data_IF_514358346578
#
_entry.id   IF_514358346578
#
_cell.length_a   1.000
_cell.length_b   1.000
_cell.length_c   1.000
_cell.angle_alpha   90.00
_cell.angle_beta   90.00
_cell.angle_gamma   90.00
#
_symmetry.space_group_name_H-M   'P 1'
#
loop_
_entity.id
_entity.type
_entity.pdbx_description
1 polymer ?
#
# COMPACT_ATOMS: atom_id res chain seq x y z
N UNK A 1 -93.93 -13.62 1.30
CA UNK A 1 -93.29 -13.69 2.43
C UNK A 1 -92.78 -15.25 2.54
N UNK A 2 -91.29 -15.29 2.72
CA UNK A 2 -90.61 -16.11 3.90
C UNK A 2 -88.86 -15.97 3.03
N UNK A 3 -88.54 -15.89 4.00
CA UNK A 3 -87.04 -16.07 3.87
C UNK A 3 -85.85 -17.03 3.18
N UNK A 4 -84.67 -16.74 2.44
CA UNK A 4 -84.29 -17.56 2.15
C UNK A 4 -83.14 -17.67 3.30
N UNK A 5 -82.54 -18.65 3.88
CA UNK A 5 -81.62 -18.39 4.69
C UNK A 5 -81.63 -20.29 4.84
N UNK A 6 -80.85 -20.80 4.10
CA UNK A 6 -79.10 -21.21 4.61
C UNK A 6 -77.84 -21.25 3.69
N UNK A 7 -77.03 -20.69 4.47
CA UNK A 7 -75.35 -20.28 4.69
C UNK A 7 -74.53 -22.03 3.42
N UNK A 8 -73.67 -20.93 2.56
CA UNK A 8 -72.67 -21.41 2.06
C UNK A 8 -71.44 -21.94 2.84
N UNK A 9 -70.88 -23.06 2.83
CA UNK A 9 -69.95 -23.35 3.35
C UNK A 9 -68.90 -22.55 3.95
N UNK A 10 -68.37 -22.11 5.21
CA UNK A 10 -67.56 -21.52 5.65
C UNK A 10 -66.38 -22.67 5.71
N UNK A 11 -65.37 -22.40 3.97
CA UNK A 11 -63.66 -22.50 4.12
C UNK A 11 -63.17 -22.47 5.33
N UNK A 12 -62.73 -23.17 6.38
CA UNK A 12 -62.41 -23.19 7.08
C UNK A 12 -61.12 -24.12 7.38
N UNK A 13 -60.42 -24.04 6.34
CA UNK A 13 -59.13 -24.82 6.50
C UNK A 13 -57.63 -23.93 6.70
N UNK A 14 -57.82 -23.80 7.83
CA UNK A 14 -56.24 -22.92 8.08
C UNK A 14 -55.55 -24.13 9.04
N UNK A 15 -55.59 -25.26 8.86
CA UNK A 15 -54.64 -26.38 9.66
C UNK A 15 -53.37 -25.88 9.23
N UNK A 16 -52.84 -24.94 10.25
CA UNK A 16 -51.21 -24.96 10.52
C UNK A 16 -50.79 -25.97 11.02
N UNK A 17 -50.34 -26.82 10.11
CA UNK A 17 -49.84 -27.93 10.60
C UNK A 17 -48.30 -27.85 11.01
N UNK A 18 -48.15 -27.97 12.44
CA UNK A 18 -47.20 -28.31 13.31
C UNK A 18 -45.87 -28.97 13.12
N UNK A 19 -44.89 -28.80 12.82
CA UNK A 19 -43.50 -29.20 12.42
C UNK A 19 -43.38 -30.41 13.13
N UNK A 20 -42.79 -31.44 12.42
CA UNK A 20 -42.65 -32.75 13.26
C UNK A 20 -41.40 -32.65 14.00
N UNK A 21 -41.50 -33.61 14.53
CA UNK A 21 -39.73 -33.48 15.83
C UNK A 21 -38.81 -33.70 14.91
N UNK A 22 -38.86 -34.01 13.48
CA UNK A 22 -37.25 -34.33 12.75
C UNK A 22 -37.29 -33.02 12.35
N UNK A 23 -38.38 -31.90 11.56
CA UNK A 23 -37.91 -30.78 11.51
C UNK A 23 -37.45 -29.78 12.21
N UNK A 24 -37.41 -30.00 13.34
CA UNK A 24 -37.21 -29.06 14.90
C UNK A 24 -35.87 -29.82 15.10
N UNK A 25 -35.14 -31.10 14.76
CA UNK A 25 -33.59 -31.58 14.94
C UNK A 25 -33.04 -31.08 13.54
N UNK A 26 -33.72 -30.83 12.93
CA UNK A 26 -33.15 -30.55 11.07
C UNK A 26 -32.89 -28.98 11.37
N UNK A 27 -33.57 -28.16 11.90
CA UNK A 27 -33.60 -26.76 12.63
C UNK A 27 -32.42 -26.60 13.64
N UNK A 28 -32.27 -27.64 14.39
CA UNK A 28 -31.09 -27.42 15.27
C UNK A 28 -29.96 -27.69 14.58
N UNK A 29 -29.63 -29.04 13.57
CA UNK A 29 -28.42 -29.28 13.10
C UNK A 29 -27.91 -28.05 12.06
N UNK A 30 -29.18 -27.42 11.29
CA UNK A 30 -28.62 -26.07 10.43
C UNK A 30 -28.41 -25.12 11.56
N UNK A 31 -28.37 -24.76 12.83
CA UNK A 31 -28.31 -23.90 13.50
C UNK A 31 -26.66 -23.78 13.91
N UNK A 32 -26.35 -25.14 14.36
CA UNK A 32 -25.13 -25.73 14.97
C UNK A 32 -24.10 -25.11 13.82
N UNK A 33 -24.70 -25.85 12.50
CA UNK A 33 -23.56 -26.06 11.15
C UNK A 33 -23.70 -24.27 11.05
N UNK A 34 -24.38 -23.23 11.54
CA UNK A 34 -24.10 -21.90 10.78
C UNK A 34 -23.23 -21.38 11.84
N UNK A 35 -23.57 -21.96 13.37
CA UNK A 35 -22.39 -21.13 14.31
C UNK A 35 -21.42 -21.35 13.99
N UNK A 36 -21.37 -22.96 13.53
CA UNK A 36 -19.56 -23.20 13.40
C UNK A 36 -18.98 -22.91 11.70
N UNK A 37 -19.74 -22.52 11.22
CA UNK A 37 -19.42 -21.46 9.71
C UNK A 37 -18.93 -20.54 10.54
N UNK A 38 -19.88 -19.45 11.31
CA UNK A 38 -19.42 -18.35 12.13
C UNK A 38 -18.08 -17.99 12.78
N UNK A 39 -17.93 -19.36 13.50
CA UNK A 39 -16.15 -19.21 14.11
C UNK A 39 -15.76 -19.70 13.78
N UNK A 40 -15.40 -20.18 12.25
CA UNK A 40 -14.70 -20.57 11.64
C UNK A 40 -14.53 -19.16 10.64
N UNK A 41 -14.91 -18.27 10.12
CA UNK A 41 -14.84 -16.99 9.55
C UNK A 41 -14.20 -15.99 10.53
N UNK A 42 -14.52 -16.26 11.86
CA UNK A 42 -13.80 -15.27 13.01
C UNK A 42 -12.47 -15.42 13.11
N UNK A 43 -11.78 -17.08 12.91
CA UNK A 43 -10.58 -17.72 13.21
C UNK A 43 -10.05 -16.89 12.44
N UNK A 44 -10.52 -17.67 10.93
CA UNK A 44 -9.78 -17.14 9.40
C UNK A 44 -9.30 -15.75 9.53
N UNK A 45 -10.69 -14.84 10.08
CA UNK A 45 -10.04 -13.17 9.79
C UNK A 45 -8.65 -13.05 10.86
N UNK A 46 -9.15 -13.69 11.60
CA UNK A 46 -7.74 -13.31 12.80
C UNK A 46 -6.62 -13.89 12.29
N UNK A 47 -6.43 -14.99 11.51
CA UNK A 47 -5.15 -15.21 10.59
C UNK A 47 -4.97 -14.05 9.47
N UNK A 48 -5.71 -13.45 8.64
CA UNK A 48 -5.30 -12.71 7.92
C UNK A 48 -5.14 -11.27 8.32
N UNK A 49 -5.40 -10.92 9.74
CA UNK A 49 -5.00 -9.81 10.55
C UNK A 49 -3.90 -9.63 10.14
N UNK A 50 -3.53 -8.27 9.73
CA UNK A 50 -1.89 -7.76 9.91
C UNK A 50 -1.69 -7.67 11.03
N UNK A 51 -0.15 -8.26 11.06
CA UNK A 51 0.57 -9.20 12.36
C UNK A 51 1.42 -7.36 13.43
N UNK A 52 1.07 -6.32 12.67
CA UNK A 52 1.33 -5.63 13.58
C UNK A 52 0.17 -4.93 14.50
N UNK A 53 -0.90 -5.15 13.56
CA UNK A 53 -2.21 -4.67 14.30
C UNK A 53 -2.18 -5.76 15.42
N UNK A 54 -2.52 -7.09 15.09
CA UNK A 54 -3.04 -8.38 15.81
C UNK A 54 -2.04 -8.09 17.43
N UNK A 55 -0.51 -7.83 17.25
CA UNK A 55 0.31 -7.62 18.13
C UNK A 55 0.04 -6.40 19.36
N UNK A 56 -0.24 -5.24 18.39
CA UNK A 56 -1.12 -4.19 19.01
C UNK A 56 -1.94 -4.27 19.61
N UNK A 57 -2.83 -4.72 19.37
CA UNK A 57 -4.67 -5.59 20.16
C UNK A 57 -4.16 -6.36 21.17
N UNK A 58 -3.99 -7.06 21.14
CA UNK A 58 -3.65 -8.77 22.21
C UNK A 58 -2.87 -7.88 23.04
N UNK A 59 -1.82 -6.99 23.06
CA UNK A 59 -1.28 -6.62 24.20
C UNK A 59 -2.22 -5.51 24.60
N UNK A 60 -3.35 -4.64 24.03
CA UNK A 60 -4.81 -3.84 24.95
C UNK A 60 -5.54 -4.59 25.81
N UNK A 61 -5.41 -6.07 24.80
CA UNK A 61 -6.79 -6.75 25.30
C UNK A 61 -6.24 -7.55 26.33
N UNK A 62 -4.85 -7.75 26.51
CA UNK A 62 -4.74 -7.77 27.92
C UNK A 62 -4.61 -7.32 29.39
N UNK A 63 -4.47 -6.30 28.90
CA UNK A 63 -4.59 -5.28 29.84
C UNK A 63 -5.82 -4.72 30.26
N UNK A 64 -6.73 -5.05 29.36
CA UNK A 64 -8.24 -4.91 29.66
C UNK A 64 -8.84 -6.04 30.89
N UNK A 65 -8.02 -7.26 30.45
CA UNK A 65 -8.29 -8.51 31.34
C UNK A 65 -7.68 -8.32 32.33
N UNK A 66 -6.61 -7.71 32.53
CA UNK A 66 -5.70 -7.34 33.92
C UNK A 66 -6.41 -6.58 34.85
N UNK A 67 -6.72 -5.27 34.08
CA UNK A 67 -8.01 -4.89 35.07
C UNK A 67 -9.41 -4.73 35.64
N UNK A 68 -9.73 -5.96 34.34
CA UNK A 68 -11.51 -6.58 35.03
C UNK A 68 -10.83 -7.53 35.98
N UNK A 69 -9.73 -8.80 36.14
CA UNK A 69 -9.09 -9.44 37.42
C UNK A 69 -9.39 -8.68 38.66
N UNK A 70 -8.58 -7.69 38.76
CA UNK A 70 -8.00 -7.02 39.63
C UNK A 70 -9.06 -6.05 40.47
N UNK A 71 -10.36 -5.58 39.95
CA UNK A 71 -11.46 -4.91 40.07
C UNK A 71 -12.75 -5.26 40.73
N UNK A 72 -12.81 -5.76 42.08
CA UNK A 72 -14.15 -6.35 42.68
C UNK A 72 -15.14 -5.84 42.19
N UNK A 73 -15.52 -4.91 42.40
CA UNK A 73 -17.00 -4.02 41.93
C UNK A 73 -17.83 -4.36 39.95
N UNK A 74 -16.42 -5.47 39.13
CA UNK A 74 -17.22 -5.52 38.01
C UNK A 74 -17.97 -6.85 38.18
N UNK A 75 -18.94 -7.44 38.56
CA UNK A 75 -19.34 -8.71 38.62
C UNK A 75 -20.33 -8.79 37.35
N UNK A 76 -20.13 -8.08 36.22
CA UNK A 76 -20.48 -9.32 34.88
C UNK A 76 -19.57 -9.63 34.23
N UNK A 77 -19.89 -10.39 33.69
CA UNK A 77 -18.97 -11.48 32.81
C UNK A 77 -17.93 -10.46 31.72
N UNK A 78 -16.96 -11.44 30.91
CA UNK A 78 -16.28 -10.53 30.52
C UNK A 78 -16.64 -9.67 29.24
N UNK A 79 -17.89 -10.02 28.97
CA UNK A 79 -18.80 -8.46 28.35
C UNK A 79 -18.51 -7.36 28.21
N UNK A 80 -18.09 -7.05 27.15
CA UNK A 80 -17.81 -5.30 27.00
C UNK A 80 -19.28 -4.65 26.74
N UNK A 81 -19.25 -3.15 27.32
CA UNK A 81 -20.54 -2.50 26.53
C UNK A 81 -19.84 -1.03 26.90
N UNK A 82 -20.32 0.18 26.48
CA UNK A 82 -20.00 1.41 26.17
C UNK A 82 -19.39 2.24 27.35
N UNK A 83 -20.53 1.97 29.20
CA UNK A 83 -20.29 2.54 29.80
C UNK A 83 -18.74 1.86 30.80
N UNK A 84 -18.67 0.36 30.41
CA UNK A 84 -17.50 -0.63 31.12
C UNK A 84 -16.23 -0.10 30.39
N UNK A 85 -16.10 -0.09 28.80
CA UNK A 85 -15.18 0.97 28.29
C UNK A 85 -15.04 2.06 28.40
N UNK A 86 -15.94 2.98 28.86
CA UNK A 86 -15.40 4.46 29.07
C UNK A 86 -14.90 4.45 30.76
N UNK A 87 -15.39 3.44 31.47
CA UNK A 87 -15.03 3.37 33.09
C UNK A 87 -13.31 2.80 32.46
N UNK A 88 -13.31 1.39 32.09
CA UNK A 88 -11.63 1.25 31.94
C UNK A 88 -10.44 2.32 31.48
N UNK A 89 -10.86 2.97 30.60
CA UNK A 89 -10.16 3.88 29.74
C UNK A 89 -10.21 5.10 30.68
N UNK A 90 -10.94 5.39 31.77
CA UNK A 90 -10.46 6.63 32.61
C UNK A 90 -10.14 6.11 34.46
N UNK A 91 -10.39 4.92 34.30
CA UNK A 91 -9.72 4.21 35.67
C UNK A 91 -8.62 3.64 35.76
N UNK A 92 -8.08 3.18 34.44
CA UNK A 92 -6.81 2.17 34.12
C UNK A 92 -6.06 2.93 32.89
N UNK A 93 -6.82 3.06 31.84
CA UNK A 93 -5.55 3.08 30.55
C UNK A 93 -4.96 5.08 30.51
N UNK A 94 -5.96 5.64 31.23
CA UNK A 94 -5.46 7.24 31.56
C UNK A 94 -4.20 7.40 32.37
N UNK A 95 -4.93 6.44 33.67
CA UNK A 95 -3.41 6.46 34.74
C UNK A 95 -2.58 6.22 34.96
N UNK A 96 -2.60 4.86 33.59
CA UNK A 96 -1.26 4.63 33.81
C UNK A 96 -0.45 5.24 32.52
N UNK A 97 -1.08 5.89 31.47
CA UNK A 97 -0.06 7.23 31.09
C UNK A 97 0.58 6.21 29.98
N UNK A 98 1.71 7.09 29.25
CA UNK A 98 2.76 7.01 28.38
C UNK A 98 3.58 5.92 29.10
N UNK A 99 3.74 4.59 28.89
CA UNK A 99 4.67 3.65 29.56
C UNK A 99 6.65 4.29 29.19
N UNK A 100 6.65 5.06 27.96
CA UNK A 100 7.82 5.29 26.84
C UNK A 100 8.20 6.76 27.21
N UNK A 101 7.61 7.71 27.42
CA UNK A 101 7.81 9.29 27.92
C UNK A 101 6.99 9.44 29.22
N UNK A 102 7.85 9.81 29.79
CA UNK A 102 7.70 10.14 31.46
C UNK A 102 7.88 12.20 31.12
N UNK A 103 7.04 12.50 32.02
CA UNK A 103 7.64 14.35 32.25
C UNK A 103 8.90 14.27 33.20
N UNK A 104 8.99 15.91 33.20
CA UNK A 104 10.33 15.63 34.19
C UNK A 104 10.27 15.41 36.18
N UNK A 105 9.03 15.10 36.45
CA UNK A 105 8.60 14.69 37.79
C UNK A 105 8.70 12.86 37.54
N UNK A 106 9.16 12.30 36.94
CA UNK A 106 8.92 11.26 36.22
C UNK A 106 7.56 10.31 36.36
N UNK A 107 6.52 11.44 36.35
CA UNK A 107 5.64 10.52 35.70
C UNK A 107 5.07 10.31 34.61
N UNK A 108 4.19 9.29 34.07
CA UNK A 108 3.66 8.81 32.85
C UNK A 108 3.47 10.09 32.42
N UNK A 109 3.92 10.16 31.57
CA UNK A 109 2.96 11.63 30.18
C UNK A 109 1.59 11.22 29.75
N UNK A 110 0.88 12.16 29.79
CA UNK A 110 -0.85 11.72 29.20
C UNK A 110 -0.74 11.04 27.89
N UNK A 111 -1.46 10.12 27.55
CA UNK A 111 -1.61 9.87 26.35
C UNK A 111 -2.43 10.69 25.51
N UNK A 112 -2.15 10.67 24.39
CA UNK A 112 -3.01 11.30 23.02
C UNK A 112 -3.91 10.73 22.74
N UNK A 113 -4.84 11.48 22.48
CA UNK A 113 -6.43 10.35 21.63
C UNK A 113 -6.28 9.60 20.78
N UNK A 114 -5.21 9.57 19.83
CA UNK A 114 -4.85 8.54 18.78
C UNK A 114 -4.75 7.47 19.80
N UNK A 115 -3.86 7.28 20.40
CA UNK A 115 -3.32 6.14 21.53
C UNK A 115 -4.46 5.47 22.43
N UNK A 116 -5.42 6.46 22.80
CA UNK A 116 -6.83 5.91 23.71
C UNK A 116 -8.00 5.14 22.56
N UNK A 117 -7.76 5.86 21.37
CA UNK A 117 -8.79 5.73 20.41
C UNK A 117 -8.06 4.13 19.83
N UNK A 118 -6.90 3.68 19.69
CA UNK A 118 -6.38 2.19 19.99
C UNK A 118 -6.91 1.32 20.69
N UNK A 119 -6.74 1.66 21.83
CA UNK A 119 -7.18 0.74 23.01
C UNK A 119 -9.00 0.61 22.95
N UNK A 120 -9.35 1.79 22.08
CA UNK A 120 -11.17 1.59 22.37
C UNK A 120 -11.03 0.41 20.87
N UNK A 121 -10.41 0.37 19.43
CA UNK A 121 -10.31 -0.20 18.19
C UNK A 121 -10.21 -1.90 19.08
N UNK A 122 -8.82 -1.80 19.89
CA UNK A 122 -8.66 -3.06 20.60
C UNK A 122 -9.65 -3.90 21.29
N UNK A 123 -10.34 -3.24 22.22
CA UNK A 123 -11.69 -3.95 23.31
C UNK A 123 -13.15 -3.77 22.09
N UNK A 124 -13.09 -2.28 21.51
CA UNK A 124 -14.57 -2.94 20.52
C UNK A 124 -14.54 -3.80 19.69
N UNK A 125 -12.70 -4.81 19.13
CA UNK A 125 -12.90 -6.13 18.67
C UNK A 125 -13.19 -7.24 19.58
N UNK A 126 -12.87 -7.11 20.60
CA UNK A 126 -13.44 -8.52 21.29
C UNK A 126 -14.98 -8.29 21.95
N UNK A 127 -15.50 -6.75 21.49
CA UNK A 127 -16.81 -6.36 21.60
C UNK A 127 -17.63 -7.42 20.33
N UNK A 128 -16.68 -7.45 19.16
CA UNK A 128 -17.55 -7.93 18.10
C UNK A 128 -17.04 -9.81 18.43
N UNK A 129 -16.22 -10.11 18.95
CA UNK A 129 -15.86 -11.09 18.85
C UNK A 129 -16.80 -11.72 20.09
N UNK A 130 -17.46 -11.25 21.28
CA UNK A 130 -18.42 -11.35 21.64
C UNK A 130 -19.77 -11.63 21.30
N UNK A 131 -20.18 -10.81 20.82
CA UNK A 131 -21.62 -10.39 19.51
C UNK A 131 -21.73 -11.63 19.04
N UNK A 132 -20.59 -11.84 18.13
CA UNK A 132 -20.80 -12.94 16.99
C UNK A 132 -20.73 -14.49 17.59
N UNK A 133 -19.72 -14.64 18.73
CA UNK A 133 -20.12 -15.85 19.89
C UNK A 133 -21.83 -15.87 20.06
N UNK A 134 -22.22 -14.90 20.23
CA UNK A 134 -23.48 -14.47 21.08
C UNK A 134 -23.67 -14.30 22.76
N UNK A 135 -22.33 -14.22 22.86
CA UNK A 135 -22.06 -13.85 24.39
C UNK A 135 -22.89 -12.15 25.27
N UNK A 136 -22.77 -11.64 23.98
CA UNK A 136 -23.18 -10.17 23.65
C UNK A 136 -24.39 -9.25 23.68
N UNK A 137 -25.40 -9.17 24.24
CA UNK A 137 -26.66 -9.02 24.33
C UNK A 137 -26.57 -7.17 23.76
N UNK A 138 -26.00 -6.48 24.27
CA UNK A 138 -25.22 -5.21 24.16
C UNK A 138 -25.64 -4.86 22.32
N UNK A 139 -26.30 -3.73 22.24
CA UNK A 139 -26.30 -2.93 20.98
C UNK A 139 -24.87 -2.72 20.47
N UNK A 140 -23.97 -1.50 21.09
CA UNK A 140 -22.83 -1.36 20.22
C UNK A 140 -22.05 -0.94 22.06
N UNK A 141 -20.20 -1.78 21.75
CA UNK A 141 -19.57 -0.93 22.86
C UNK A 141 -19.41 0.33 22.50
N UNK A 142 -19.13 1.31 21.67
CA UNK A 142 -19.18 2.14 21.15
C UNK A 142 -19.94 3.68 21.23
N UNK A 143 -21.10 3.67 22.36
CA UNK A 143 -22.18 4.66 22.10
C UNK A 143 -21.77 6.49 22.47
N UNK A 144 -23.09 6.76 22.79
CA UNK A 144 -23.12 8.03 23.74
C UNK A 144 -21.87 8.58 24.67
N UNK A 145 -21.63 7.38 25.96
CA UNK A 145 -20.68 7.93 26.72
C UNK A 145 -19.69 7.58 26.00
N UNK A 146 -19.22 6.88 25.34
CA UNK A 146 -18.00 6.61 25.10
C UNK A 146 -17.54 8.10 23.94
N UNK A 147 -18.06 8.46 22.85
CA UNK A 147 -18.81 9.86 22.10
C UNK A 147 -18.24 10.58 23.19
N UNK A 148 -18.67 11.19 24.45
CA UNK A 148 -18.50 12.41 25.15
C UNK A 148 -17.62 12.12 26.15
N UNK A 149 -17.10 10.90 26.22
CA UNK A 149 -15.24 10.40 27.04
C UNK A 149 -14.46 11.05 25.99
N UNK A 150 -14.63 10.68 24.60
CA UNK A 150 -13.46 11.33 23.38
C UNK A 150 -13.65 12.36 23.31
N UNK A 151 -14.79 13.24 23.33
CA UNK A 151 -14.62 14.58 23.02
C UNK A 151 -14.46 15.78 24.36
N UNK A 152 -14.65 14.99 25.78
CA UNK A 152 -14.21 15.69 26.73
C UNK A 152 -12.39 15.51 27.03
N UNK A 153 -12.05 14.18 26.16
CA UNK A 153 -10.59 13.87 27.08
C UNK A 153 -9.48 15.17 25.33
N UNK A 154 -10.45 15.21 24.23
CA UNK A 154 -9.89 15.90 23.05
C UNK A 154 -9.85 17.09 23.67
N UNK A 155 -10.93 17.71 24.45
CA UNK A 155 -11.00 19.06 24.72
C UNK A 155 -9.84 19.95 25.76
N UNK A 156 -9.62 18.57 27.02
CA UNK A 156 -8.80 18.24 27.91
C UNK A 156 -7.39 18.21 27.21
N UNK A 157 -7.15 17.48 26.58
CA UNK A 157 -5.78 17.45 25.96
C UNK A 157 -5.82 19.18 24.77
N UNK A 158 -6.34 19.73 24.17
CA UNK A 158 -6.47 20.86 23.73
C UNK A 158 -6.20 22.04 24.84
N UNK A 159 -6.52 21.92 26.40
CA UNK A 159 -6.52 22.57 27.03
C UNK A 159 -5.31 22.45 27.51
N UNK A 160 -4.88 21.66 27.76
CA UNK A 160 -3.54 21.16 28.75
C UNK A 160 -2.42 21.71 27.05
N UNK A 161 -2.15 21.38 26.20
CA UNK A 161 -1.54 22.04 24.94
C UNK A 161 -1.06 23.73 25.17
N UNK A 162 -2.52 23.85 25.19
CA UNK A 162 -2.30 25.65 25.02
C UNK A 162 -1.45 26.05 26.44
N UNK A 163 -1.63 25.55 27.99
CA UNK A 163 -1.65 26.03 28.65
C UNK A 163 0.12 25.62 29.05
N UNK A 164 0.25 25.07 28.37
CA UNK A 164 2.15 24.19 28.85
C UNK A 164 2.79 24.66 27.84
N UNK A 165 2.18 25.28 26.58
CA UNK A 165 2.88 26.01 25.75
C UNK A 165 3.58 25.07 24.61
N UNK A 166 2.83 24.14 24.98
CA UNK A 166 3.74 22.95 23.73
C UNK A 166 3.33 23.29 22.15
N UNK A 167 4.95 23.76 22.09
CA UNK A 167 4.97 24.08 20.71
C UNK A 167 4.16 24.72 19.86
N UNK A 168 3.82 25.32 19.50
CA UNK A 168 2.94 26.08 17.88
C UNK A 168 3.29 25.64 16.57
N UNK A 169 4.68 25.70 16.45
CA UNK A 169 5.32 25.09 15.13
C UNK A 169 5.59 23.81 14.99
N UNK A 170 4.71 22.86 15.90
CA UNK A 170 5.00 21.44 15.68
C UNK A 170 4.17 21.07 14.67
N UNK A 171 4.37 20.70 13.41
CA UNK A 171 3.62 19.90 12.40
C UNK A 171 2.88 21.46 10.95
N UNK A 172 3.95 22.68 11.77
CA UNK A 172 3.85 23.81 10.92
C UNK A 172 4.80 24.02 9.88
N UNK A 173 5.08 24.48 8.56
CA UNK A 173 6.02 24.87 8.26
C UNK A 173 7.92 24.90 8.39
N UNK A 174 7.86 24.92 9.68
CA UNK A 174 9.12 24.95 10.05
C UNK A 174 9.17 23.85 10.35
N UNK A 175 8.64 22.41 10.74
CA UNK A 175 8.97 21.27 11.12
C UNK A 175 9.32 20.31 10.56
N UNK A 176 10.07 20.94 9.28
CA UNK A 176 10.42 19.84 8.31
C UNK A 176 11.94 20.50 7.71
N UNK A 177 12.67 20.02 6.91
CA UNK A 177 14.16 20.24 6.60
C UNK A 177 13.67 21.13 5.37
N UNK A 178 14.55 22.25 5.07
CA UNK A 178 15.14 23.18 4.00
C UNK A 178 15.77 22.70 3.06
N UNK A 179 16.07 23.09 1.92
CA UNK A 179 16.62 22.39 0.66
C UNK A 179 18.25 22.43 1.00
N UNK A 180 18.49 23.68 1.69
CA UNK A 180 20.06 23.59 2.73
C UNK A 180 20.37 22.32 3.73
N UNK A 181 19.10 22.12 4.34
CA UNK A 181 19.33 20.81 5.09
C UNK A 181 19.37 19.62 4.58
N UNK A 182 18.79 19.61 3.43
CA UNK A 182 18.28 18.56 2.64
C UNK A 182 19.77 18.10 1.65
N UNK A 183 20.70 19.22 1.48
CA UNK A 183 21.97 19.45 1.14
C UNK A 183 22.96 18.45 1.96
N UNK A 184 22.99 19.08 3.20
CA UNK A 184 23.49 18.70 4.54
C UNK A 184 23.50 16.98 4.94
N UNK A 185 22.15 16.90 4.95
CA UNK A 185 21.69 15.58 5.12
C UNK A 185 22.68 14.83 3.82
N UNK A 186 22.67 15.30 2.58
CA UNK A 186 23.01 13.70 1.23
C UNK A 186 24.31 14.29 1.72
N UNK A 187 25.11 14.94 1.96
CA UNK A 187 26.63 15.29 2.18
C UNK A 187 27.16 14.39 3.57
N UNK A 188 26.08 14.11 4.50
CA UNK A 188 26.39 13.64 5.71
C UNK A 188 26.73 12.04 5.35
N UNK A 189 25.70 11.29 4.56
CA UNK A 189 25.91 10.04 4.18
C UNK A 189 27.40 9.97 2.87
N UNK A 190 27.84 11.04 1.96
CA UNK A 190 29.10 10.58 1.33
C UNK A 190 30.06 10.90 2.70
N UNK A 191 30.07 11.53 3.50
CA UNK A 191 31.30 11.82 4.68
C UNK A 191 31.82 10.44 5.32
N UNK A 192 30.55 10.07 5.57
CA UNK A 192 30.90 8.69 6.25
C UNK A 192 31.47 7.55 5.31
N UNK A 193 31.56 7.54 4.37
CA UNK A 193 32.33 6.77 3.47
C UNK A 193 32.09 5.66 3.16
N UNK A 194 31.22 4.57 3.37
CA UNK A 194 31.18 3.37 3.70
C UNK A 194 29.79 2.81 2.75
N UNK A 195 29.45 1.68 2.50
CA UNK A 195 28.52 0.73 1.45
C UNK A 195 27.17 1.00 2.43
N UNK A 196 27.11 1.17 3.84
CA UNK A 196 25.87 0.86 4.38
C UNK A 196 25.34 2.47 4.63
N UNK A 197 26.47 3.72 4.76
CA UNK A 197 25.82 4.82 4.53
C UNK A 197 25.31 5.15 2.92
N UNK A 198 25.84 4.58 1.84
CA UNK A 198 25.52 4.42 0.47
C UNK A 198 24.03 3.66 -0.06
N UNK A 199 24.07 2.96 1.37
CA UNK A 199 22.51 2.28 1.24
C UNK A 199 21.60 2.98 2.22
N UNK A 200 22.14 3.78 2.90
CA UNK A 200 21.08 4.51 3.77
C UNK A 200 20.60 5.88 2.94
N UNK A 201 21.58 6.43 2.18
CA UNK A 201 21.20 7.53 1.37
C UNK A 201 19.96 7.34 0.40
N UNK A 202 20.35 5.88 -0.30
CA UNK A 202 19.39 5.49 -1.49
C UNK A 202 18.28 5.47 -0.71
N UNK A 203 18.00 4.80 0.65
CA UNK A 203 16.70 4.91 1.20
C UNK A 203 16.08 6.14 1.83
N UNK A 204 16.63 6.92 2.10
CA UNK A 204 16.60 8.04 2.26
C UNK A 204 15.71 8.99 1.10
N UNK A 205 16.80 8.98 0.08
CA UNK A 205 16.40 9.74 -1.03
C UNK A 205 14.73 8.60 -1.62
N UNK A 206 14.86 7.49 -1.96
CA UNK A 206 13.61 6.85 -1.68
C UNK A 206 12.21 7.29 -1.09
N UNK A 207 12.52 7.58 0.13
CA UNK A 207 11.19 8.14 0.93
C UNK A 207 11.29 9.64 0.78
N UNK A 208 12.13 10.34 0.37
CA UNK A 208 12.13 12.02 -0.28
C UNK A 208 11.61 11.84 -1.61
N UNK A 209 12.01 11.52 -2.31
CA UNK A 209 11.76 11.54 -3.83
C UNK A 209 10.40 11.12 -4.52
N UNK A 210 10.35 9.31 -3.80
CA UNK A 210 9.26 8.86 -4.75
C UNK A 210 7.99 8.54 -3.61
N UNK A 211 7.98 9.83 -2.38
CA UNK A 211 7.66 9.69 -0.88
C UNK A 211 6.93 8.00 -0.31
N UNK A 212 7.87 7.15 -0.51
CA UNK A 212 7.61 5.88 0.11
C UNK A 212 8.30 6.08 1.82
N UNK A 213 6.95 4.95 2.25
CA UNK A 213 7.01 5.16 3.46
C UNK A 213 8.21 4.45 4.18
N UNK A 214 8.70 4.67 5.44
CA UNK A 214 9.97 3.15 5.63
C UNK A 214 10.00 1.78 5.39
N UNK A 215 8.36 1.43 5.55
CA UNK A 215 8.55 -0.10 5.54
C UNK A 215 8.36 -0.38 4.05
N UNK A 216 8.20 0.53 3.26
CA UNK A 216 7.86 0.23 1.65
C UNK A 216 9.15 0.48 1.02
N UNK A 217 10.22 1.48 1.43
CA UNK A 217 11.59 1.85 0.67
C UNK A 217 12.42 0.64 1.71
N UNK A 218 12.31 0.40 3.20
CA UNK A 218 12.93 -0.92 3.07
C UNK A 218 12.66 -2.31 2.61
N UNK A 219 11.38 -2.55 2.38
CA UNK A 219 10.70 -3.90 1.29
C UNK A 219 10.72 -3.91 -0.03
N UNK A 220 11.47 -2.37 -0.76
CA UNK A 220 10.91 -2.39 -2.45
C UNK A 220 12.73 -3.31 -2.62
N UNK A 221 12.33 -4.15 -3.56
CA UNK A 221 13.23 -4.84 -4.36
C UNK A 221 13.28 -4.78 -6.46
N UNK A 222 14.75 -4.49 -6.27
CA UNK A 222 14.74 -4.61 -7.78
C UNK A 222 14.39 -4.60 -8.99
N UNK A 223 13.47 -6.34 -9.29
CA UNK A 223 13.10 -6.59 -10.12
C UNK A 223 11.40 -5.04 -10.18
N UNK A 224 11.29 -5.07 -9.11
CA UNK A 224 10.22 -3.91 -9.10
C UNK A 224 10.48 -2.73 -9.30
N UNK A 225 11.63 -2.46 -9.66
CA UNK A 225 12.11 -1.16 -10.22
C UNK A 225 11.91 -1.04 -11.63
N UNK A 226 11.35 -0.12 -12.12
CA UNK A 226 11.49 -0.01 -13.86
C UNK A 226 11.39 1.43 -14.21
N UNK A 227 11.91 1.63 -15.48
CA UNK A 227 12.37 3.42 -15.98
C UNK A 227 10.82 3.42 -17.02
N UNK A 228 10.86 4.56 -17.42
CA UNK A 228 9.36 5.10 -18.01
C UNK A 228 10.55 6.67 -18.82
N UNK A 229 10.59 7.07 -19.92
CA UNK A 229 10.91 8.05 -20.35
C UNK A 229 9.99 8.85 -20.70
N UNK A 230 9.93 10.43 -19.85
CA UNK A 230 9.75 11.66 -20.11
C UNK A 230 9.73 12.58 -21.42
N UNK A 231 9.45 11.90 -22.62
CA UNK A 231 9.53 12.55 -23.61
C UNK A 231 9.92 14.06 -24.19
N UNK A 232 9.15 14.44 -22.69
CA UNK A 232 9.34 16.11 -23.09
C UNK A 232 8.90 16.87 -21.78
N UNK A 233 10.26 16.64 -21.44
CA UNK A 233 11.23 17.24 -20.07
C UNK A 233 11.83 17.81 -20.38
N UNK A 234 12.44 17.82 -21.27
CA UNK A 234 13.67 18.70 -21.50
C UNK A 234 14.58 18.24 -22.76
N UNK A 235 16.05 18.78 -22.92
CA UNK A 235 16.81 18.48 -24.36
C UNK A 235 17.71 17.44 -24.02
N UNK A 236 17.49 16.58 -22.72
CA UNK A 236 18.04 15.77 -22.75
C UNK A 236 16.95 14.79 -22.49
N UNK A 237 17.28 12.83 -22.79
CA UNK A 237 16.55 12.04 -22.26
C UNK A 237 15.99 11.96 -20.38
N UNK A 238 14.87 12.01 -20.26
CA UNK A 238 14.57 12.21 -19.21
C UNK A 238 13.70 10.96 -18.23
N UNK A 239 14.33 10.02 -17.46
CA UNK A 239 13.89 8.48 -16.85
C UNK A 239 13.11 8.67 -15.73
N UNK A 240 11.69 8.18 -15.35
CA UNK A 240 11.28 8.18 -14.22
C UNK A 240 11.44 7.07 -13.57
N UNK A 241 12.09 6.87 -12.37
CA UNK A 241 12.36 5.21 -11.92
C UNK A 241 10.82 5.30 -11.18
N UNK A 242 10.40 3.97 -11.22
CA UNK A 242 9.13 3.98 -10.62
C UNK A 242 9.06 2.54 -10.18
N UNK A 243 8.91 2.65 -9.12
CA UNK A 243 8.47 0.98 -7.97
C UNK A 243 6.90 0.74 -7.66
N UNK A 244 6.89 -0.26 -8.14
CA UNK A 244 5.96 -1.12 -7.84
C UNK A 244 6.02 -1.31 -6.17
N UNK A 245 5.08 -1.09 -5.61
CA UNK A 245 4.92 -0.98 -3.98
C UNK A 245 4.71 -2.73 -3.54
N UNK A 246 5.57 -3.46 -3.47
CA UNK A 246 5.26 -4.94 -2.92
C UNK A 246 5.76 -5.00 -1.31
N UNK A 247 5.53 -5.40 -0.33
CA UNK A 247 6.19 -5.97 0.64
C UNK A 247 6.96 -7.17 0.94
N UNK A 248 8.30 -6.34 0.61
CA UNK A 248 9.56 -7.35 0.55
C UNK A 248 9.91 -7.39 2.31
N UNK A 249 10.49 -8.86 2.46
CA UNK A 249 11.14 -8.78 3.66
C UNK A 249 12.55 -7.58 3.14
N UNK A 250 12.89 -6.99 4.24
CA UNK A 250 13.68 -5.49 4.19
C UNK A 250 15.05 -5.92 4.82
N UNK A 251 16.00 -5.97 4.39
CA UNK A 251 17.49 -6.29 5.37
C UNK A 251 18.00 -4.99 6.60
N UNK A 252 16.93 -3.87 6.35
CA UNK A 252 17.22 -3.27 7.87
C UNK A 252 15.70 -3.28 8.10
N UNK A 253 15.99 -3.40 9.85
CA UNK A 253 14.49 -2.93 9.99
C UNK A 253 14.14 -1.75 10.39
N UNK A 254 12.85 -1.08 11.23
CA UNK A 254 12.50 -0.31 11.06
C UNK A 254 13.34 0.71 12.09
N UNK A 255 13.63 0.08 12.88
CA UNK A 255 14.16 0.62 14.22
C UNK A 255 15.61 1.22 13.76
N UNK A 256 15.95 0.41 13.22
CA UNK A 256 17.43 0.66 13.01
C UNK A 256 17.76 2.23 11.82
N UNK A 257 16.75 2.17 11.08
CA UNK A 257 16.14 2.96 10.27
C UNK A 257 16.19 4.09 10.81
N UNK A 258 15.24 4.32 11.81
CA UNK A 258 14.91 5.03 13.06
C UNK A 258 16.02 6.04 13.64
N UNK A 259 17.09 4.95 14.49
CA UNK A 259 18.25 5.05 14.83
C UNK A 259 18.79 6.24 13.59
N UNK A 260 18.93 5.89 12.71
CA UNK A 260 19.83 6.61 11.46
C UNK A 260 19.42 7.89 11.28
N UNK A 261 18.44 8.06 10.86
CA UNK A 261 17.80 9.18 10.93
C UNK A 261 17.48 10.35 12.25
N UNK A 262 17.40 9.48 13.08
CA UNK A 262 17.64 10.69 14.83
C UNK A 262 18.97 10.69 14.78
N UNK A 263 20.13 10.14 14.26
CA UNK A 263 21.67 10.86 14.41
C UNK A 263 21.78 11.22 12.53
N UNK A 264 21.52 11.42 11.86
CA UNK A 264 21.34 12.10 10.65
C UNK A 264 20.68 14.01 10.88
N UNK A 265 19.39 13.60 11.40
CA UNK A 265 19.03 14.91 11.76
C UNK A 265 19.62 15.76 12.85
N UNK A 266 20.19 15.04 14.06
CA UNK A 266 20.96 15.46 15.19
C UNK A 266 22.27 16.14 14.64
N UNK A 267 22.75 15.55 13.87
CA UNK A 267 23.97 16.08 13.37
C UNK A 267 23.52 17.59 12.04
N UNK A 268 22.46 17.28 11.65
CA UNK A 268 22.17 18.40 10.25
C UNK A 268 21.54 19.87 11.30
N UNK A 269 21.01 19.55 12.46
CA UNK A 269 20.39 20.24 12.99
C UNK A 269 18.54 20.50 12.71
N UNK A 270 18.47 19.39 12.63
CA UNK A 270 16.95 19.22 12.04
C UNK A 270 16.18 18.77 13.26
N UNK A 271 15.05 19.28 13.55
CA UNK A 271 14.68 18.86 14.60
C UNK A 271 12.59 18.10 14.31
N UNK A 272 13.23 17.11 14.31
CA UNK A 272 11.48 15.87 13.97
C UNK A 272 10.69 15.20 14.90
N UNK A 273 9.30 15.25 15.64
CA UNK A 273 9.03 14.40 16.46
C UNK A 273 8.94 13.10 15.75
N UNK A 274 8.85 13.16 14.60
CA UNK A 274 8.39 11.86 13.17
C UNK A 274 9.25 11.60 12.45
N UNK A 275 10.30 11.08 12.86
CA UNK A 275 11.44 10.96 12.16
C UNK A 275 11.71 10.11 10.70
N UNK A 276 10.56 8.71 10.99
CA UNK A 276 10.59 8.29 9.53
C UNK A 276 9.58 8.78 8.80
N UNK A 277 8.41 9.91 8.92
CA UNK A 277 7.62 10.39 8.05
C UNK A 277 8.07 11.79 8.19
N UNK A 278 9.13 12.52 8.28
CA UNK A 278 9.54 13.55 8.01
C UNK A 278 9.77 13.99 6.34
N UNK A 279 10.65 12.99 5.88
CA UNK A 279 10.98 13.11 4.48
C UNK A 279 9.56 13.24 3.46
N UNK A 280 9.02 12.28 4.12
CA UNK A 280 7.03 12.39 2.89
C UNK A 280 6.75 13.94 3.17
N UNK A 281 6.86 14.79 4.39
CA UNK A 281 6.42 15.90 4.78
C UNK A 281 6.89 17.35 4.33
N UNK A 282 8.60 16.93 4.19
CA UNK A 282 9.44 17.67 3.25
C UNK A 282 9.03 17.82 2.21
N UNK A 283 9.14 16.75 1.87
CA UNK A 283 9.14 16.68 0.17
C UNK A 283 7.77 17.09 -0.45
N UNK A 284 6.66 17.06 -0.09
CA UNK A 284 5.16 17.54 -0.80
C UNK A 284 5.52 18.76 0.08
N UNK A 285 5.53 19.64 0.63
CA UNK A 285 5.65 20.87 1.60
C UNK A 285 6.64 21.56 0.52
N UNK A 286 7.65 21.10 0.25
CA UNK A 286 8.33 21.70 -1.52
C UNK A 286 8.03 21.64 -2.69
N UNK A 287 6.44 20.16 -2.83
CA UNK A 287 6.34 20.35 -3.88
C UNK A 287 4.87 21.69 -4.17
N UNK A 288 4.37 21.71 -2.89
CA UNK A 288 3.57 22.88 -2.51
C UNK A 288 3.84 24.23 -2.65
N UNK A 289 5.30 24.65 -2.36
CA UNK A 289 5.44 25.60 -2.35
C UNK A 289 6.41 26.07 -4.24
N UNK A 290 6.10 25.09 -4.77
CA UNK A 290 6.19 25.46 -5.93
C UNK A 290 5.48 25.64 -7.14
N UNK A 291 3.78 25.65 -6.35
CA UNK A 291 2.08 25.73 -6.66
C UNK A 291 2.11 24.50 -8.36
N UNK A 292 2.53 23.70 -7.48
CA UNK A 292 1.69 22.27 -8.23
C UNK A 292 0.49 21.96 -7.69
N UNK A 293 -0.80 21.81 -9.17
CA UNK A 293 -1.78 21.23 -8.68
C UNK A 293 -2.12 20.38 -7.86
N UNK A 294 -3.17 20.87 -6.58
CA UNK A 294 -3.07 20.26 -5.79
C UNK A 294 -3.91 18.72 -6.37
N UNK A 295 -3.98 18.30 -7.27
CA UNK A 295 -4.48 16.61 -7.91
C UNK A 295 -3.32 16.29 -7.84
N UNK A 296 -1.99 16.94 -8.84
CA UNK A 296 -0.81 16.15 -8.62
C UNK A 296 0.06 15.55 -7.36
N UNK A 297 -0.43 16.87 -6.29
CA UNK A 297 0.11 16.14 -5.02
C UNK A 297 -0.45 15.44 -4.11
N UNK A 298 -2.23 14.84 -4.76
CA UNK A 298 -2.62 14.22 -4.13
C UNK A 298 -2.25 12.80 -4.79
N UNK A 299 -1.90 12.77 -5.94
CA UNK A 299 -1.46 11.46 -7.01
C UNK A 299 -0.47 11.10 -6.57
N UNK A 300 0.77 11.85 -6.41
CA UNK A 300 1.92 11.72 -6.06
C UNK A 300 2.33 10.53 -5.02
N UNK A 301 1.45 10.97 -3.98
CA UNK A 301 1.48 10.32 -2.80
C UNK A 301 0.83 9.20 -2.40
N UNK A 302 0.07 8.75 -3.73
CA UNK A 302 -1.26 8.08 -3.75
C UNK A 302 -2.36 8.58 -2.04
N UNK A 303 -2.11 9.34 -1.52
CA UNK A 303 -2.63 9.63 -0.32
C UNK A 303 -4.76 9.98 -0.19
N UNK A 304 -4.39 10.43 -2.01
CA UNK A 304 -6.48 10.18 -2.12
C UNK A 304 -6.55 8.73 -1.94
N UNK A 305 -7.98 8.31 -1.31
CA UNK A 305 -8.71 7.28 -1.01
C UNK A 305 -10.03 7.56 -1.78
N UNK A 306 -10.08 8.47 -2.91
CA UNK A 306 -10.71 8.71 -4.23
C UNK A 306 -10.92 7.72 -5.31
N UNK A 307 -11.74 6.94 -5.42
CA UNK A 307 -11.58 6.12 -6.58
C UNK A 307 -11.28 6.27 -8.03
N UNK A 308 -11.16 7.92 -8.15
CA UNK A 308 -9.95 8.70 -9.43
C UNK A 308 -8.97 7.98 -9.06
N UNK A 309 -8.36 8.81 -8.00
CA UNK A 309 -7.12 7.91 -7.43
C UNK A 309 -6.45 6.72 -7.65
N UNK A 310 -7.96 5.79 -6.78
CA UNK A 310 -7.14 4.69 -6.93
C UNK A 310 -7.40 3.45 -8.28
N UNK A 311 -8.27 3.84 -8.67
CA UNK A 311 -8.98 3.10 -10.36
C UNK A 311 -8.92 3.86 -11.68
N UNK A 312 -8.57 5.21 -12.21
CA UNK A 312 -8.36 5.57 -12.76
C UNK A 312 -7.29 6.25 -13.65
N UNK A 313 -6.62 6.97 -11.99
CA UNK A 313 -5.54 7.70 -12.76
C UNK A 313 -4.23 7.06 -12.65
N UNK A 314 -3.88 6.46 -14.06
CA UNK A 314 -2.76 6.11 -14.52
C UNK A 314 -1.04 6.83 -14.84
N UNK A 315 -1.49 7.93 -15.29
CA UNK A 315 -0.78 8.53 -15.50
C UNK A 315 0.22 9.11 -14.01
N UNK A 316 1.77 9.76 -15.05
CA UNK A 316 3.01 10.19 -13.81
C UNK A 316 2.21 11.39 -13.52
N UNK A 317 2.24 12.37 -12.08
CA UNK A 317 2.38 13.45 -12.11
C UNK A 317 3.75 14.07 -11.85
N UNK A 318 4.17 14.50 -13.18
CA UNK A 318 5.21 14.55 -13.51
C UNK A 318 5.94 16.39 -12.87
N UNK A 319 5.52 16.82 -12.39
CA UNK A 319 5.61 18.57 -12.01
C UNK A 319 5.75 18.17 -10.23
N UNK A 320 4.97 17.10 -9.74
CA UNK A 320 4.99 16.86 -8.24
C UNK A 320 6.33 15.51 -7.88
N UNK A 321 6.48 14.66 -9.03
CA UNK A 321 7.65 14.18 -9.14
C UNK A 321 9.13 15.25 -9.20
N UNK A 322 8.87 16.06 -10.00
CA UNK A 322 10.21 16.93 -10.46
C UNK A 322 10.63 17.82 -9.35
N UNK A 323 10.01 18.82 -8.69
CA UNK A 323 10.35 19.33 -7.14
C UNK A 323 11.04 18.28 -6.49
N UNK A 324 10.86 17.52 -5.67
CA UNK A 324 11.74 16.76 -5.00
C UNK A 324 12.82 16.13 -5.49
N UNK A 325 13.03 16.07 -6.77
CA UNK A 325 14.11 15.61 -7.13
C UNK A 325 15.08 16.73 -7.70
N UNK A 326 14.75 18.06 -7.34
CA UNK A 326 15.42 19.22 -7.48
C UNK A 326 15.30 20.14 -8.80
N UNK A 327 14.17 19.77 -9.64
CA UNK A 327 14.21 20.16 -10.70
C UNK A 327 12.73 21.08 -10.99
N UNK A 328 12.84 22.54 -11.76
CA UNK A 328 11.92 23.24 -11.39
C UNK A 328 9.88 22.63 -12.55
N UNK A 329 9.18 22.78 -12.19
CA UNK A 329 7.93 22.74 -13.10
C UNK A 329 7.94 22.87 -14.34
N UNK A 330 8.97 23.89 -14.78
CA UNK A 330 8.95 24.31 -16.39
C UNK A 330 9.50 22.99 -17.52
N UNK A 331 8.50 22.58 -18.52
CA UNK A 331 8.49 21.75 -18.95
C UNK A 331 9.81 21.46 -19.77
N UNK A 332 10.67 22.30 -19.67
CA UNK A 332 12.13 21.99 -20.41
C UNK A 332 13.09 21.71 -19.64
N UNK A 333 12.78 22.27 -18.47
CA UNK A 333 14.04 22.18 -17.47
C UNK A 333 14.78 21.17 -16.70
N UNK A 334 14.25 19.97 -17.84
CA UNK A 334 15.30 18.68 -17.31
C UNK A 334 16.55 18.82 -17.96
N UNK A 335 17.65 19.12 -16.95
CA UNK A 335 19.15 19.08 -18.03
C UNK A 335 20.05 18.35 -16.52
N UNK A 336 20.46 17.54 -17.07
CA UNK A 336 21.81 16.39 -16.76
C UNK A 336 23.21 16.98 -17.52
N UNK A 337 23.81 17.60 -16.74
CA UNK A 337 24.73 18.20 -17.20
C UNK A 337 25.97 16.72 -17.34
N UNK A 338 26.08 16.14 -16.27
CA UNK A 338 26.70 14.75 -16.21
C UNK A 338 26.38 14.03 -17.70
N UNK A 339 25.20 14.01 -18.16
CA UNK A 339 25.00 12.90 -19.54
C UNK A 339 25.18 13.74 -20.47
N UNK A 340 26.04 14.68 -20.89
CA UNK A 340 26.35 15.44 -21.75
C UNK A 340 27.75 14.56 -22.47
N UNK A 341 28.96 14.07 -22.01
CA UNK A 341 29.52 12.61 -22.74
C UNK A 341 29.42 12.00 -22.41
N UNK A 342 29.59 10.63 -23.38
CA UNK A 342 29.17 9.26 -23.38
C UNK A 342 30.48 8.93 -23.22
N UNK A 343 30.63 7.59 -22.34
CA UNK A 343 31.49 7.28 -21.20
C UNK A 343 32.26 6.61 -22.91
N UNK A 344 33.41 6.21 -22.73
CA UNK A 344 33.61 4.82 -23.55
C UNK A 344 33.62 3.48 -23.63
N UNK A 345 32.84 2.82 -24.93
CA UNK A 345 32.38 1.40 -24.02
C UNK A 345 33.21 0.34 -23.30
N UNK A 346 34.87 0.58 -23.54
CA UNK A 346 35.83 -0.16 -22.71
C UNK A 346 35.14 0.13 -21.08
N UNK A 347 35.23 1.10 -20.89
CA UNK A 347 34.64 2.04 -19.62
C UNK A 347 33.37 1.32 -19.16
N UNK A 348 32.36 1.39 -19.82
CA UNK A 348 31.06 0.83 -19.70
C UNK A 348 30.88 -0.91 -19.20
N UNK A 349 31.80 -1.50 -19.94
CA UNK A 349 32.16 -3.01 -19.94
C UNK A 349 33.15 -3.08 -18.28
N UNK A 350 33.85 -2.18 -18.02
CA UNK A 350 35.04 -2.44 -17.24
C UNK A 350 34.11 -2.31 -15.61
N UNK A 351 32.90 -0.96 -15.78
CA UNK A 351 32.39 -0.87 -14.38
C UNK A 351 31.24 -1.69 -14.06
N UNK A 352 30.68 -2.08 -15.41
CA UNK A 352 29.05 -3.00 -15.29
C UNK A 352 29.55 -4.58 -15.60
N UNK A 353 30.56 -5.27 -15.93
CA UNK A 353 31.03 -6.10 -16.69
C UNK A 353 29.75 -7.29 -17.10
N UNK A 354 29.16 -7.36 -16.21
CA UNK A 354 27.71 -8.41 -16.39
C UNK A 354 26.72 -7.75 -16.42
N UNK A 355 26.68 -6.64 -17.12
CA UNK A 355 25.20 -6.05 -17.97
C UNK A 355 24.74 -6.69 -18.89
N UNK A 356 25.85 -6.74 -19.85
CA UNK A 356 26.05 -7.41 -21.10
C UNK A 356 25.64 -9.00 -20.98
N UNK A 357 26.53 -9.35 -20.54
CA UNK A 357 25.36 -10.84 -20.22
C UNK A 357 24.34 -10.93 -19.50
N UNK A 358 23.67 -10.32 -19.08
CA UNK A 358 22.39 -10.41 -18.50
C UNK A 358 21.35 -9.97 -19.64
N UNK A 359 21.77 -8.88 -20.58
CA UNK A 359 20.93 -7.95 -21.41
C UNK A 359 21.14 -9.41 -22.63
N UNK A 360 22.24 -9.58 -22.81
CA UNK A 360 21.60 -10.67 -23.75
C UNK A 360 21.05 -11.78 -23.54
N UNK A 361 21.37 -12.17 -22.34
CA UNK A 361 20.31 -13.84 -21.51
C UNK A 361 18.73 -13.32 -21.10
N UNK A 362 18.29 -12.17 -20.97
CA UNK A 362 16.55 -11.35 -21.05
C UNK A 362 16.22 -10.53 -21.96
N UNK A 363 17.45 -10.54 -22.56
CA UNK A 363 16.39 -9.73 -24.47
C UNK A 363 16.70 -10.60 -25.45
N UNK A 364 17.45 -11.89 -25.57
CA UNK A 364 17.55 -12.53 -26.67
C UNK A 364 16.76 -13.61 -26.56
N UNK A 365 16.08 -14.38 -25.50
CA UNK A 365 15.24 -15.41 -24.78
C UNK A 365 13.87 -14.60 -25.51
N UNK A 366 13.32 -13.42 -25.06
CA UNK A 366 12.02 -13.39 -25.10
C UNK A 366 11.50 -13.17 -26.81
N UNK A 367 12.46 -12.88 -27.52
CA UNK A 367 12.23 -11.90 -28.71
C UNK A 367 12.37 -13.56 -29.76
N UNK A 368 13.48 -14.13 -29.42
CA UNK A 368 13.41 -15.67 -30.58
C UNK A 368 12.35 -16.43 -30.17
N UNK A 369 12.25 -16.66 -28.70
CA UNK A 369 11.11 -17.69 -28.24
C UNK A 369 10.27 -17.32 -28.89
N UNK A 370 9.48 -16.02 -28.99
CA UNK A 370 7.65 -15.65 -29.28
C UNK A 370 7.78 -15.49 -30.87
N UNK A 371 9.09 -15.64 -31.42
CA UNK A 371 9.27 -15.92 -33.14
C UNK A 371 8.43 -16.81 -33.92
N UNK A 372 9.09 -18.16 -32.86
CA UNK A 372 8.49 -19.25 -33.24
C UNK A 372 7.24 -19.22 -32.92
N UNK A 373 6.78 -19.27 -31.45
CA UNK A 373 5.26 -19.42 -31.57
C UNK A 373 4.59 -18.44 -32.37
N UNK A 374 5.16 -17.27 -32.82
CA UNK A 374 4.50 -15.97 -33.75
C UNK A 374 4.03 -16.69 -35.07
N UNK A 375 5.52 -17.52 -35.95
CA UNK A 375 5.42 -18.30 -36.98
C UNK A 375 4.25 -18.76 -36.65
N UNK A 376 4.17 -19.79 -36.31
CA UNK A 376 3.08 -20.94 -36.07
C UNK A 376 1.76 -19.98 -35.83
N UNK A 377 1.48 -19.50 -35.58
CA UNK A 377 -0.23 -18.71 -34.89
C UNK A 377 -0.27 -17.67 -36.73
N UNK A 378 0.59 -16.92 -37.15
CA UNK A 378 0.35 -16.36 -38.19
C UNK A 378 1.61 -16.24 -39.32
N UNK A 379 1.45 -17.67 -40.22
CA UNK A 379 2.97 -17.81 -40.99
C UNK A 379 2.22 -17.02 -42.02
N UNK A 380 1.58 -16.02 -42.38
CA UNK A 380 1.05 -14.90 -43.45
C UNK A 380 1.71 -13.68 -43.40
N UNK A 381 2.23 -13.31 -42.47
CA UNK A 381 2.62 -12.48 -41.72
C UNK A 381 4.05 -11.92 -42.61
N UNK A 382 4.48 -10.83 -43.27
CA UNK A 382 5.47 -10.21 -44.19
C UNK A 382 7.06 -10.23 -43.34
N UNK A 383 6.67 -10.65 -42.23
CA UNK A 383 7.91 -10.39 -41.23
C UNK A 383 9.13 -11.53 -41.32
N UNK A 384 8.23 -13.07 -41.70
CA UNK A 384 8.49 -14.19 -41.98
C UNK A 384 9.64 -13.92 -43.50
N UNK A 385 9.33 -12.91 -44.69
CA UNK A 385 9.72 -12.55 -45.77
C UNK A 385 11.12 -12.70 -45.42
N UNK A 386 11.71 -12.02 -44.61
CA UNK A 386 12.77 -11.66 -44.27
C UNK A 386 14.25 -13.02 -43.93
N UNK A 387 15.22 -12.24 -44.68
CA UNK A 387 16.47 -13.73 -44.44
C UNK A 387 17.22 -14.11 -43.44
N UNK A 388 16.77 -13.77 -42.57
CA UNK A 388 17.41 -14.29 -41.02
C UNK A 388 16.33 -15.46 -40.66
N UNK A 389 14.92 -15.53 -41.05
CA UNK A 389 13.95 -16.72 -40.77
C UNK A 389 14.28 -17.78 -41.53
N UNK A 390 15.00 -17.60 -42.60
CA UNK A 390 15.30 -18.57 -43.82
C UNK A 390 16.38 -19.22 -43.77
N UNK A 391 17.16 -18.62 -42.91
CA UNK A 391 18.62 -19.38 -41.81
C UNK A 391 18.62 -20.73 -41.75
N UNK A 392 19.50 -21.68 -42.13
CA UNK A 392 19.54 -22.83 -41.13
C UNK A 392 19.58 -22.92 -40.08
N UNK A 393 20.49 -21.65 -39.25
CA UNK A 393 20.02 -22.08 -37.75
C UNK A 393 18.86 -20.95 -37.21
N UNK A 394 18.21 -19.91 -38.00
CA UNK A 394 16.73 -19.90 -37.05
C UNK A 394 15.98 -21.53 -37.68
N UNK A 395 16.33 -21.69 -38.61
CA UNK A 395 15.03 -23.36 -38.64
C UNK A 395 15.58 -24.71 -37.73
N UNK A 396 16.46 -24.55 -37.62
CA UNK A 396 17.27 -25.89 -36.33
C UNK A 396 16.72 -24.90 -35.07
N UNK A 397 16.70 -23.42 -34.91
CA UNK A 397 15.97 -23.38 -33.53
C UNK A 397 14.45 -23.46 -33.60
N UNK A 398 13.90 -22.96 -34.78
CA UNK A 398 12.82 -23.26 -34.79
C UNK A 398 12.05 -24.64 -34.54
N UNK A 399 12.49 -26.12 -34.93
CA UNK A 399 12.30 -26.84 -34.93
C UNK A 399 12.40 -27.60 -33.34
N UNK A 400 13.76 -27.13 -32.80
CA UNK A 400 13.89 -27.71 -31.72
C UNK A 400 13.23 -26.99 -30.44
N UNK A 401 13.01 -25.71 -30.76
CA UNK A 401 12.05 -25.04 -30.13
C UNK A 401 10.20 -25.53 -30.00
N UNK A 402 9.67 -25.39 -31.22
CA UNK A 402 8.56 -26.62 -31.12
C UNK A 402 8.60 -27.74 -30.60
N UNK A 403 9.22 -28.39 -31.08
CA UNK A 403 9.35 -29.57 -30.00
C UNK A 403 9.66 -29.64 -28.51
N UNK A 404 10.04 -28.69 -28.32
CA UNK A 404 9.91 -28.31 -26.73
C UNK A 404 8.36 -27.79 -26.02
N UNK A 405 8.16 -26.69 -26.47
CA UNK A 405 6.68 -26.57 -26.53
C UNK A 405 5.77 -28.04 -26.63
N UNK A 406 5.86 -28.66 -27.76
CA UNK A 406 4.25 -29.77 -28.17
C UNK A 406 4.73 -30.57 -26.64
N UNK A 407 6.29 -30.42 -25.81
CA UNK A 407 6.17 -31.22 -24.64
C UNK A 407 5.93 -30.92 -23.40
N UNK A 408 5.55 -29.72 -23.53
CA UNK A 408 5.61 -29.42 -22.35
C UNK A 408 4.10 -28.35 -22.30
N UNK A 409 2.79 -28.68 -22.18
CA UNK A 409 1.81 -27.69 -21.91
C UNK A 409 1.51 -26.85 -21.05
N UNK A 410 2.00 -26.49 -20.36
CA UNK A 410 2.06 -25.56 -18.96
C UNK A 410 2.64 -24.33 -18.94
N UNK A 411 3.97 -24.52 -19.77
CA UNK A 411 5.11 -23.16 -19.49
C UNK A 411 5.04 -22.05 -19.98
N UNK A 412 4.30 -21.98 -21.30
CA UNK A 412 4.77 -20.87 -22.31
C UNK A 412 3.08 -19.70 -22.13
N UNK A 413 2.95 -19.35 -21.44
CA UNK A 413 2.00 -18.15 -21.84
C UNK A 413 2.72 -16.69 -22.58
N UNK A 414 2.09 -16.85 -23.52
CA UNK A 414 2.54 -15.33 -24.56
C UNK A 414 3.13 -14.00 -23.10
N UNK A 415 3.80 -13.74 -23.91
CA UNK A 415 3.60 -12.09 -22.79
C UNK A 415 2.39 -11.11 -23.33
N UNK A 416 1.99 -11.01 -21.86
CA UNK A 416 0.75 -9.97 -21.95
C UNK A 416 0.55 -9.11 -22.45
N UNK A 417 2.15 -8.71 -22.76
CA UNK A 417 1.98 -6.98 -23.18
C UNK A 417 1.86 -7.29 -25.46
N UNK A 418 2.15 -8.03 -25.75
CA UNK A 418 1.50 -8.98 -27.17
C UNK A 418 0.46 -8.99 -27.47
N UNK A 419 -0.41 -9.84 -26.51
CA UNK A 419 -1.64 -9.83 -26.72
C UNK A 419 -2.69 -8.38 -26.70
N UNK A 420 -1.99 -7.35 -26.50
CA UNK A 420 -2.58 -6.03 -26.36
C UNK A 420 -2.24 -5.31 -27.89
N UNK A 421 -1.20 -5.76 -28.27
CA UNK A 421 -0.57 -5.08 -29.20
C UNK A 421 -1.17 -5.24 -30.66
N UNK A 422 -1.23 -6.89 -30.62
CA UNK A 422 -1.57 -7.47 -32.35
C UNK A 422 -3.00 -6.94 -32.94
N UNK A 423 -4.46 -6.77 -32.11
CA UNK A 423 -5.38 -6.57 -32.79
C UNK A 423 -5.24 -5.60 -33.94
N UNK A 424 -3.86 -4.67 -34.09
CA UNK A 424 -3.79 -3.42 -35.02
C UNK A 424 -2.86 -3.72 -36.57
N UNK A 425 -2.02 -5.21 -35.79
CA UNK A 425 -1.16 -5.41 -36.93
C UNK A 425 -1.63 -6.72 -37.82
N UNK A 426 -2.65 -7.26 -37.48
CA UNK A 426 -3.64 -8.15 -38.12
C UNK A 426 -4.95 -8.19 -38.97
N UNK A 427 -5.03 -6.36 -39.00
CA UNK A 427 -6.16 -6.07 -39.82
C UNK A 427 -5.85 -5.76 -41.45
N UNK A 428 -6.41 -6.83 -41.80
CA UNK A 428 -6.26 -6.74 -43.60
C UNK A 428 -6.56 -5.16 -44.40
N UNK A 429 -7.45 -4.33 -43.70
CA UNK A 429 -7.77 -2.64 -44.22
C UNK A 429 -6.10 -2.58 -44.05
N UNK A 430 -5.18 -2.29 -43.42
CA UNK A 430 -4.08 -1.39 -43.19
C UNK A 430 -3.29 -2.02 -44.26
N UNK A 431 -3.17 -3.19 -44.38
CA UNK A 431 -2.19 -3.06 -45.74
C UNK A 431 -2.55 -2.52 -46.87
N UNK A 432 -4.06 -2.39 -47.20
CA UNK A 432 -4.21 -2.14 -48.63
C UNK A 432 -4.62 -0.51 -48.44
N UNK A 433 -4.35 0.27 -47.41
CA UNK A 433 -4.28 1.52 -47.17
C UNK A 433 -3.34 1.62 -46.84
N UNK A 434 -1.61 0.82 -47.15
CA UNK A 434 -0.36 1.52 -47.20
C UNK A 434 0.27 0.93 -48.63
N UNK A 435 -0.41 0.28 -49.12
CA UNK A 435 -0.11 -0.42 -50.80
C UNK A 435 -0.94 0.94 -51.91
N UNK A 436 -1.36 1.94 -51.49
CA UNK A 436 -2.54 2.76 -52.34
C UNK A 436 -1.88 4.14 -52.25
N UNK A 437 -0.68 4.54 -51.47
CA UNK A 437 0.01 5.81 -51.36
C UNK A 437 1.41 5.54 -52.29
N UNK A 438 1.43 4.32 -52.85
CA UNK A 438 2.78 4.22 -53.38
C UNK A 438 2.02 5.03 -55.29
N UNK A 439 1.08 5.13 -55.76
CA UNK A 439 0.45 5.48 -57.07
C UNK A 439 -0.13 6.85 -57.38
N UNK A 440 0.73 8.17 -56.15
CA UNK A 440 0.21 9.37 -57.20
C UNK A 440 1.71 9.74 -57.66
N UNK A 441 1.57 10.26 -59.20
CA UNK A 441 2.11 10.94 -59.83
C UNK A 441 2.94 12.14 -58.99
#
# INVERSE_FOLDING_TARGET
MNHDSNAGSSTRDNDIALPDAEHYEDMIRARLAMDKNTQMVIAENQTYRPKNTTAAYKSKQREWFEWRANKEKVTDSAIVYDAKLAFFLKDYVLTCGNKFKKNADISPAPLGRKSVLTYVKAVVDLYHQQVEAGFNKHIMARGPIMKRFLDTHTKKETRRKRTEYEDCGKNTLNGDYTDKELLRINQYFFIQNNIFSLRNKVCFSMSHTMLMRSEAALGTQLPYLFIIELKTQGPSSCFAIISTIIFGDGSITYSEQANIYKQVFRYCGVHSSKLTHVNRKSAINMVANEDVSGDQQRQVGRWGSDRMVGCYLSGLSVDAIKVPAGFTTRKDDYFINRGSIEPSEELRKTVFPSIEHWREKFYRKEVEDDSVVLKGKYPESFIWSHSIFDTDLYKDYEELLSAAIAANDEKFKMSQHLEVLLPEVSNPKISSLWMQSRNWK
#
